data_IF_041487950987
#
_entry.id   IF_041487950987
#
_cell.length_a   1.000
_cell.length_b   1.000
_cell.length_c   1.000
_cell.angle_alpha   90.00
_cell.angle_beta   90.00
_cell.angle_gamma   90.00
#
_symmetry.space_group_name_H-M   'P 1'
#
loop_
_entity.id
_entity.type
_entity.pdbx_description
1 polymer ?
#
# COMPACT_ATOMS: atom_id res chain seq x y z
N UNK A 1 10.99 -22.92 -0.37
CA UNK A 1 10.88 -21.57 0.51
C UNK A 1 9.46 -21.37 1.30
N UNK A 2 10.25 -21.30 2.70
CA UNK A 2 8.93 -21.19 3.63
C UNK A 2 7.73 -20.21 3.21
N UNK A 3 7.08 -20.15 3.64
CA UNK A 3 5.73 -18.58 3.38
C UNK A 3 6.33 -17.74 4.24
N UNK A 4 6.26 -16.46 3.82
CA UNK A 4 6.04 -15.16 4.11
C UNK A 4 5.05 -14.57 4.92
N UNK A 5 4.32 -15.06 4.17
CA UNK A 5 2.65 -14.81 5.02
C UNK A 5 2.68 -15.65 6.27
N UNK A 6 1.92 -14.98 7.18
CA UNK A 6 1.90 -15.19 8.61
C UNK A 6 0.46 -16.27 8.83
N UNK A 7 -0.28 -17.04 9.33
CA UNK A 7 -1.50 -17.71 9.09
C UNK A 7 -2.27 -16.48 9.58
N UNK A 8 -3.68 -16.58 9.37
CA UNK A 8 -4.78 -15.81 9.13
C UNK A 8 -4.52 -14.76 10.47
N UNK A 9 -4.11 -13.62 9.68
CA UNK A 9 -3.98 -12.02 10.65
C UNK A 9 -5.10 -12.02 11.26
N UNK A 10 -5.07 -10.58 12.52
CA UNK A 10 -6.17 -9.88 13.03
C UNK A 10 -7.01 -9.38 12.11
N UNK A 11 -6.64 -9.09 11.30
CA UNK A 11 -7.31 -8.02 10.08
C UNK A 11 -7.44 -6.46 10.66
N UNK A 12 -6.51 -6.00 11.57
CA UNK A 12 -6.79 -5.21 12.03
C UNK A 12 -6.48 -3.99 11.48
N UNK A 13 -5.55 -4.41 10.46
CA UNK A 13 -4.67 -2.90 9.55
C UNK A 13 -6.09 -2.70 8.62
N UNK A 14 -6.88 -4.37 8.18
CA UNK A 14 -7.65 -4.22 7.05
C UNK A 14 -9.02 -2.88 7.41
N UNK A 15 -9.05 -3.07 8.59
CA UNK A 15 -10.09 -1.96 9.41
C UNK A 15 -10.30 -0.48 8.93
N UNK A 16 -8.91 -0.11 8.81
CA UNK A 16 -8.54 1.16 7.51
C UNK A 16 -9.62 1.32 6.61
N UNK A 17 -9.38 0.31 5.82
CA UNK A 17 -9.82 0.54 4.28
C UNK A 17 -11.54 0.68 3.85
N UNK A 18 -11.86 1.84 3.12
CA UNK A 18 -13.21 2.38 3.13
C UNK A 18 -13.70 1.56 1.80
N UNK A 19 -14.86 1.22 2.05
CA UNK A 19 -15.49 0.64 1.30
C UNK A 19 -15.86 0.57 -0.29
N UNK A 20 -15.47 1.84 -0.23
CA UNK A 20 -15.48 2.11 -1.69
C UNK A 20 -14.20 2.31 -2.21
N UNK A 21 -12.99 1.48 -1.48
CA UNK A 21 -11.91 1.53 -2.02
C UNK A 21 -11.51 1.38 -3.90
N UNK A 22 -10.68 1.84 -4.26
CA UNK A 22 -11.13 1.27 -5.88
C UNK A 22 -9.86 0.13 -6.12
N UNK A 23 -8.93 0.18 -5.53
CA UNK A 23 -7.85 -0.83 -4.96
C UNK A 23 -7.66 -1.15 -3.75
N UNK A 24 -7.93 -1.59 -2.74
CA UNK A 24 -6.93 -2.59 -1.73
C UNK A 24 -6.54 -3.82 -1.80
N UNK A 25 -5.38 -3.80 -0.56
CA UNK A 25 -4.38 -4.76 -0.64
C UNK A 25 -4.03 -4.67 1.22
N UNK A 26 -4.25 -6.44 1.57
CA UNK A 26 -3.63 -6.40 2.86
C UNK A 26 -2.88 -7.49 2.94
N UNK A 27 -1.86 -7.43 4.10
CA UNK A 27 -1.22 -8.96 4.03
C UNK A 27 -0.80 -8.85 5.69
N UNK A 28 -0.79 -10.18 6.00
CA UNK A 28 -0.26 -10.09 7.68
C UNK A 28 0.99 -11.24 7.51
N UNK A 29 1.97 -10.81 7.70
CA UNK A 29 3.19 -11.25 7.13
C UNK A 29 4.37 -12.33 8.87
N UNK A 30 4.87 -13.06 8.49
CA UNK A 30 5.45 -13.45 9.84
C UNK A 30 6.19 -12.39 10.33
N UNK A 31 7.00 -12.57 11.30
CA UNK A 31 7.68 -11.42 11.89
C UNK A 31 9.16 -10.82 10.76
N UNK A 32 8.31 -9.53 10.60
CA UNK A 32 9.40 -8.94 9.96
C UNK A 32 10.62 -8.44 9.84
N UNK A 33 11.38 -8.75 10.72
CA UNK A 33 12.99 -8.73 10.76
C UNK A 33 13.28 -10.11 10.54
N UNK A 34 12.44 -11.39 10.76
CA UNK A 34 13.26 -12.47 10.35
C UNK A 34 13.00 -12.41 8.78
N UNK A 35 11.82 -11.92 8.05
CA UNK A 35 11.81 -12.03 6.68
C UNK A 35 12.94 -11.10 6.26
N UNK A 36 13.25 -10.24 6.52
CA UNK A 36 14.27 -8.94 6.02
C UNK A 36 15.80 -9.84 5.78
N UNK A 37 16.14 -10.75 7.22
CA UNK A 37 17.06 -11.79 7.30
C UNK A 37 17.19 -12.53 6.25
N UNK A 38 16.10 -13.62 5.99
CA UNK A 38 15.88 -14.64 5.12
C UNK A 38 16.08 -13.64 3.98
N UNK A 39 15.74 -12.55 3.33
CA UNK A 39 15.40 -12.13 1.72
C UNK A 39 16.46 -11.56 1.56
N UNK A 40 17.37 -10.51 3.03
CA UNK A 40 19.05 -10.34 2.24
C UNK A 40 19.48 -11.38 2.32
N UNK A 41 19.90 -12.33 2.89
CA UNK A 41 20.42 -13.45 2.46
C UNK A 41 20.55 -14.31 1.51
N UNK A 42 19.11 -13.88 0.87
CA UNK A 42 19.05 -14.40 -0.58
C UNK A 42 19.44 -13.62 -1.40
N UNK A 43 18.80 -12.10 -1.75
CA UNK A 43 19.67 -11.52 -2.43
C UNK A 43 21.49 -11.46 -2.55
N UNK A 44 21.77 -11.33 -1.61
CA UNK A 44 23.69 -11.68 -1.43
C UNK A 44 24.31 -12.71 -1.89
N UNK A 45 23.19 -13.96 -2.45
CA UNK A 45 23.41 -14.99 -3.05
C UNK A 45 23.56 -14.68 -4.10
N UNK A 46 22.81 -14.00 -5.18
CA UNK A 46 22.80 -13.67 -6.29
C UNK A 46 23.74 -12.31 -6.31
N UNK A 47 23.49 -11.61 -5.74
CA UNK A 47 24.27 -10.09 -5.50
C UNK A 47 25.36 -10.13 -4.33
N UNK A 48 26.52 -10.67 -4.46
CA UNK A 48 27.29 -10.42 -3.40
C UNK A 48 27.56 -8.94 -2.85
N UNK A 49 27.60 -7.71 -3.45
CA UNK A 49 27.77 -6.60 -3.21
C UNK A 49 26.59 -5.64 -2.14
N UNK A 50 25.57 -6.83 -2.63
CA UNK A 50 24.56 -5.88 -1.50
C UNK A 50 24.57 -5.56 -0.16
N UNK A 51 25.28 -6.76 0.59
CA UNK A 51 25.87 -6.74 1.68
C UNK A 51 26.66 -5.22 2.50
N UNK A 52 27.54 -5.18 1.17
CA UNK A 52 28.12 -3.39 1.00
C UNK A 52 27.18 -2.51 1.36
N UNK A 53 26.33 -2.39 0.11
CA UNK A 53 25.45 -1.34 0.02
C UNK A 53 24.50 -1.13 1.41
N UNK A 54 23.91 -2.52 1.81
CA UNK A 54 23.39 -2.32 3.08
C UNK A 54 23.90 -1.59 4.25
N UNK A 55 25.87 -2.18 4.47
CA UNK A 55 26.86 -1.40 5.43
C UNK A 55 26.73 0.27 5.03
N UNK A 56 26.69 0.43 3.60
CA UNK A 56 27.39 1.65 3.29
C UNK A 56 25.69 2.70 3.93
N UNK A 57 24.61 2.18 3.77
CA UNK A 57 23.10 2.36 4.35
C UNK A 57 23.52 3.04 5.41
N UNK A 58 23.49 1.83 6.05
CA UNK A 58 24.06 1.39 7.75
C UNK A 58 24.99 2.83 8.25
N UNK A 59 26.03 2.81 7.94
CA UNK A 59 26.74 3.77 8.17
C UNK A 59 26.72 5.66 7.61
N UNK A 60 25.64 5.65 6.58
CA UNK A 60 25.10 6.91 6.66
C UNK A 60 24.10 7.24 7.47
N UNK A 61 23.09 6.41 7.71
CA UNK A 61 21.85 6.58 8.35
C UNK A 61 22.07 6.17 10.29
N UNK A 62 22.95 5.39 10.28
CA UNK A 62 23.03 5.18 12.05
C UNK A 62 23.46 3.72 11.89
N UNK A 63 24.03 2.76 12.67
CA UNK A 63 24.77 1.34 13.13
C UNK A 63 23.10 0.76 12.82
N UNK A 64 22.72 -0.20 12.31
CA UNK A 64 21.59 -1.16 12.26
C UNK A 64 20.19 0.22 12.29
N UNK A 65 20.10 0.79 11.43
CA UNK A 65 19.25 1.86 11.25
C UNK A 65 17.90 0.77 10.75
N UNK A 66 18.44 -0.20 9.56
CA UNK A 66 17.34 -1.18 8.79
C UNK A 66 16.77 -2.18 9.63
N UNK A 67 17.94 -2.82 10.14
CA UNK A 67 17.38 -3.57 11.38
C UNK A 67 16.20 -3.50 12.67
N UNK A 68 16.77 -2.08 13.14
CA UNK A 68 15.84 -0.90 14.16
C UNK A 68 14.45 -0.62 13.41
N UNK A 69 14.24 -0.14 12.10
CA UNK A 69 12.92 0.26 11.27
C UNK A 69 12.55 -1.24 11.06
N UNK A 70 13.11 -2.32 11.01
CA UNK A 70 12.24 -3.30 10.36
C UNK A 70 11.39 -3.82 11.67
N UNK A 71 12.24 -4.22 12.70
CA UNK A 71 11.98 -4.50 14.28
C UNK A 71 10.79 -3.92 14.60
N UNK A 72 10.95 -2.43 14.48
CA UNK A 72 9.63 -1.33 14.67
C UNK A 72 8.91 -1.40 13.74
N UNK A 73 8.50 -1.92 12.72
CA UNK A 73 6.92 -2.56 11.87
C UNK A 73 6.63 -3.90 12.65
N UNK A 74 4.97 -3.66 12.47
CA UNK A 74 4.56 -4.99 12.60
C UNK A 74 3.91 -6.17 11.61
N UNK A 75 3.49 -7.16 12.19
CA UNK A 75 3.48 -7.91 10.85
C UNK A 75 2.54 -7.41 9.92
N UNK A 76 1.08 -6.74 10.50
CA UNK A 76 -0.10 -6.21 9.11
C UNK A 76 0.47 -4.78 8.44
N UNK A 77 -0.19 -5.01 7.72
CA UNK A 77 -0.49 -3.81 6.27
C UNK A 77 -1.57 -4.23 5.63
N UNK A 78 -1.90 -2.62 5.34
CA UNK A 78 -2.71 -2.49 4.48
C UNK A 78 -3.08 -1.33 3.66
N UNK A 79 -3.13 -1.48 2.14
CA UNK A 79 -3.04 -0.48 1.38
C UNK A 79 -4.45 0.23 0.48
N UNK A 80 -5.16 0.94 0.59
CA UNK A 80 -6.01 1.51 -0.40
C UNK A 80 -5.78 2.68 -1.53
N UNK A 81 -6.23 2.95 -2.36
CA UNK A 81 -5.94 3.98 -3.70
C UNK A 81 -7.93 3.85 -3.40
N UNK A 82 -7.93 5.38 -3.17
CA UNK A 82 -9.48 5.64 -2.94
C UNK A 82 -10.23 6.78 -3.74
N UNK A 83 -9.03 7.24 -4.80
CA UNK A 83 -9.86 7.84 -6.02
C UNK A 83 -8.61 8.23 -6.01
N UNK A 84 -8.81 9.92 -7.27
CA UNK A 84 -7.52 10.72 -7.90
C UNK A 84 -7.85 11.99 -7.85
N UNK A 85 -7.22 12.90 -7.03
CA UNK A 85 -6.45 14.38 -6.73
C UNK A 85 -6.08 15.27 -8.22
N UNK A 86 -5.45 16.21 -7.71
CA UNK A 86 -5.15 17.11 -8.79
C UNK A 86 -3.87 16.80 -8.23
N UNK A 87 -3.25 16.65 -7.33
CA UNK A 87 -2.02 16.40 -6.76
C UNK A 87 -1.39 14.77 -7.22
N UNK A 88 -2.78 13.59 -7.88
CA UNK A 88 -2.27 12.39 -8.17
C UNK A 88 -3.48 11.51 -7.51
N UNK A 89 -2.86 10.41 -7.19
CA UNK A 89 -3.88 9.06 -6.51
C UNK A 89 -4.12 9.47 -4.83
N UNK A 90 -5.08 9.46 -4.26
CA UNK A 90 -5.45 9.35 -2.92
C UNK A 90 -5.71 8.42 -2.62
N UNK A 91 -4.53 7.91 -1.38
CA UNK A 91 -4.26 6.51 -1.16
C UNK A 91 -4.23 6.84 0.46
N UNK A 92 -4.08 5.61 1.27
CA UNK A 92 -4.04 4.92 2.75
C UNK A 92 -3.12 4.08 2.90
N UNK A 93 -2.55 4.36 3.88
CA UNK A 93 -1.74 2.90 4.21
C UNK A 93 -1.75 2.92 5.64
N UNK A 94 -2.21 1.31 5.88
CA UNK A 94 -2.32 1.46 7.59
C UNK A 94 -1.29 0.04 7.69
N UNK A 95 -0.47 0.25 8.56
CA UNK A 95 0.73 -0.67 9.17
C UNK A 95 0.56 -0.34 10.59
N UNK A 96 0.66 -2.07 11.45
CA UNK A 96 0.77 -2.39 12.54
C UNK A 96 2.25 -1.80 13.06
N UNK A 97 2.29 -0.67 14.23
CA UNK A 97 3.51 -0.07 14.47
C UNK A 97 3.82 -0.90 16.38
N UNK A 98 4.82 -1.39 16.12
CA UNK A 98 5.47 -2.23 17.25
C UNK A 98 6.41 -1.16 18.27
N UNK A 99 6.86 -0.03 17.42
CA UNK A 99 7.97 1.36 17.91
C UNK A 99 7.49 2.48 16.96
N UNK A 100 6.36 3.37 17.52
CA UNK A 100 6.08 4.63 16.71
C UNK A 100 7.22 5.43 16.50
N UNK A 101 7.74 5.20 17.65
CA UNK A 101 8.92 6.34 17.89
C UNK A 101 10.37 6.31 17.30
N UNK A 102 10.55 4.90 17.39
CA UNK A 102 11.64 4.48 16.03
C UNK A 102 11.51 4.64 14.97
N UNK A 103 10.28 4.39 14.09
CA UNK A 103 9.29 4.62 13.11
C UNK A 103 9.83 6.30 12.48
N UNK A 104 9.19 7.15 13.45
CA UNK A 104 9.07 8.42 12.98
C UNK A 104 10.85 8.86 13.33
N UNK A 105 11.68 8.59 14.38
CA UNK A 105 13.35 8.88 14.29
C UNK A 105 13.48 8.53 12.95
N UNK A 106 13.55 7.56 12.49
CA UNK A 106 13.68 6.87 11.19
C UNK A 106 13.63 7.20 9.87
N UNK A 107 12.40 7.59 9.97
CA UNK A 107 11.87 8.79 8.50
C UNK A 107 12.32 10.08 8.90
N UNK A 108 12.44 10.86 9.51
CA UNK A 108 13.43 11.71 10.28
C UNK A 108 14.59 12.03 9.49
N UNK A 109 15.66 10.70 10.10
CA UNK A 109 17.02 10.55 9.82
C UNK A 109 17.01 10.63 8.36
N UNK A 110 16.03 9.64 7.66
CA UNK A 110 16.18 9.34 6.24
C UNK A 110 15.96 11.06 5.47
N UNK A 111 15.21 11.84 6.02
CA UNK A 111 14.86 13.33 5.22
C UNK A 111 16.03 13.84 5.88
N UNK A 112 16.76 13.45 6.66
CA UNK A 112 18.12 14.76 7.17
C UNK A 112 19.16 14.48 6.31
N UNK A 113 19.55 12.93 6.08
CA UNK A 113 20.40 12.56 5.29
C UNK A 113 20.26 13.00 3.78
N UNK A 114 19.29 12.90 3.09
CA UNK A 114 19.00 13.46 1.87
C UNK A 114 18.89 14.73 1.21
N UNK A 115 18.53 15.60 2.39
CA UNK A 115 18.63 16.99 2.83
C UNK A 115 20.39 17.39 2.41
N UNK A 116 20.79 16.69 3.53
CA UNK A 116 22.49 17.19 3.43
C UNK A 116 23.03 16.62 1.95
N UNK A 117 22.74 16.01 1.27
CA UNK A 117 23.67 15.09 0.13
C UNK A 117 22.83 16.45 -1.24
N UNK A 118 21.81 17.14 -0.94
CA UNK A 118 21.80 18.30 -1.77
C UNK A 118 22.98 18.70 -2.12
N UNK A 119 23.43 19.55 -3.40
CA UNK A 119 24.19 20.66 -3.62
C UNK A 119 23.25 21.61 -3.62
N UNK A 120 24.10 22.61 -3.85
CA UNK A 120 23.66 24.31 -3.95
C UNK A 120 22.66 24.66 -4.42
N UNK A 121 22.58 23.86 -6.12
CA UNK A 121 21.98 23.55 -7.06
C UNK A 121 20.49 23.15 -7.09
N UNK A 122 20.55 22.75 -5.75
CA UNK A 122 19.24 21.55 -5.72
C UNK A 122 18.44 21.71 -4.61
N UNK A 123 18.88 23.12 -4.21
CA UNK A 123 18.07 23.48 -2.66
C UNK A 123 16.62 23.23 -3.05
N UNK A 124 15.58 23.59 -4.03
CA UNK A 124 14.47 23.12 -4.35
C UNK A 124 14.15 21.90 -4.53
N UNK A 125 14.61 21.13 -3.96
CA UNK A 125 14.70 19.66 -4.17
C UNK A 125 14.14 19.11 -2.56
N UNK A 126 14.71 20.35 -1.78
CA UNK A 126 14.64 20.06 -0.14
C UNK A 126 13.50 19.54 0.27
N UNK A 127 13.65 18.35 0.63
CA UNK A 127 12.45 17.56 1.46
C UNK A 127 11.93 18.24 3.28
N UNK A 128 10.57 19.16 3.31
CA UNK A 128 10.27 19.53 4.37
C UNK A 128 9.64 18.66 5.42
N UNK A 129 9.96 18.53 6.49
CA UNK A 129 9.43 17.51 7.40
C UNK A 129 8.09 18.34 8.70
N UNK A 130 7.19 18.21 8.79
CA UNK A 130 6.09 19.30 9.86
C UNK A 130 5.39 18.73 10.48
N UNK A 131 5.53 18.79 11.94
CA UNK A 131 4.75 18.27 13.07
C UNK A 131 3.72 19.10 13.19
N UNK A 132 2.68 18.96 13.70
CA UNK A 132 1.43 19.24 14.16
C UNK A 132 0.59 18.46 14.85
N UNK A 133 0.29 19.48 16.31
CA UNK A 133 -0.95 18.27 17.05
C UNK A 133 -1.91 19.30 17.28
N UNK A 134 -3.10 18.42 16.52
CA UNK A 134 -4.51 18.98 16.90
C UNK A 134 -5.30 17.89 17.16
N UNK A 135 -6.34 18.58 18.21
CA UNK A 135 -7.49 17.70 18.24
C UNK A 135 -7.01 16.40 19.34
N UNK A 136 -5.83 16.15 20.19
CA UNK A 136 -5.14 15.26 20.94
C UNK A 136 -4.56 14.36 20.09
N UNK A 137 -4.04 14.56 18.73
CA UNK A 137 -3.67 13.54 17.89
C UNK A 137 -2.07 14.48 17.40
N UNK A 138 -0.92 13.80 17.27
CA UNK A 138 0.01 14.32 16.26
C UNK A 138 0.17 13.86 14.94
N UNK A 139 0.47 14.85 13.88
CA UNK A 139 0.33 14.66 13.00
C UNK A 139 1.74 15.15 12.34
N UNK A 140 2.35 14.03 11.49
CA UNK A 140 3.81 14.24 10.78
C UNK A 140 3.46 14.57 9.57
N UNK A 141 4.03 15.14 8.68
CA UNK A 141 3.62 15.70 7.18
C UNK A 141 4.75 15.67 6.59
N UNK A 142 5.51 14.88 5.40
CA UNK A 142 6.41 15.43 4.50
C UNK A 142 6.00 15.55 3.56
N UNK A 143 7.05 16.56 2.58
CA UNK A 143 6.60 17.55 1.53
C UNK A 143 8.22 17.12 0.70
N UNK A 144 8.02 16.70 0.02
CA UNK A 144 9.28 16.75 -1.28
C UNK A 144 9.11 18.25 -2.12
N UNK A 145 10.31 19.09 -2.05
CA UNK A 145 10.56 20.33 -3.00
C UNK A 145 10.29 20.21 -4.05
N UNK A 146 9.75 21.21 -4.89
CA UNK A 146 9.56 20.52 -6.45
C UNK A 146 8.55 19.96 -7.11
N UNK A 147 7.91 19.19 -5.93
CA UNK A 147 6.57 18.08 -6.47
C UNK A 147 5.08 18.26 -5.75
N UNK A 148 4.42 18.33 -6.34
CA UNK A 148 2.92 18.78 -5.69
C UNK A 148 2.52 17.73 -5.02
N UNK A 149 3.01 16.50 -4.31
CA UNK A 149 2.95 15.29 -3.55
C UNK A 149 3.68 15.67 -2.20
N UNK A 150 2.86 14.79 -1.02
CA UNK A 150 3.71 14.88 0.19
C UNK A 150 2.29 13.90 0.43
N UNK A 151 3.33 13.67 1.84
CA UNK A 151 2.06 12.41 2.41
C UNK A 151 2.09 12.55 4.02
N UNK A 152 0.78 12.63 4.85
CA UNK A 152 0.88 12.47 6.06
C UNK A 152 0.87 11.66 6.91
N UNK A 153 1.20 11.27 8.00
CA UNK A 153 0.51 9.99 8.60
C UNK A 153 0.69 10.67 10.33
N UNK A 154 -0.24 9.71 11.16
CA UNK A 154 -0.68 9.57 12.30
C UNK A 154 -0.33 8.36 12.80
N UNK A 155 -0.30 7.99 14.77
CA UNK A 155 -0.91 6.58 15.19
C UNK A 155 -2.55 6.48 15.56
N UNK A 156 -3.11 5.58 15.62
CA UNK A 156 -4.20 5.04 16.04
C UNK A 156 -4.80 3.66 16.32
N UNK A 157 -4.49 3.51 17.43
CA UNK A 157 -4.99 2.22 17.68
C UNK A 157 -3.79 0.98 17.74
N UNK A 158 -2.60 1.69 17.36
CA UNK A 158 -1.37 0.60 17.68
C UNK A 158 -1.05 0.37 15.76
N UNK A 159 -1.74 1.28 15.60
CA UNK A 159 -0.99 1.47 13.67
C UNK A 159 -0.41 3.12 13.20
N UNK A 160 0.46 2.87 12.20
CA UNK A 160 0.64 4.14 11.44
C UNK A 160 -0.52 4.08 10.95
N UNK A 161 -0.95 5.34 10.67
CA UNK A 161 -2.11 5.48 9.34
C UNK A 161 -1.56 6.81 8.54
N UNK A 162 -0.67 6.45 7.53
CA UNK A 162 0.00 7.42 6.48
C UNK A 162 -0.79 7.40 5.17
N UNK A 163 -1.30 8.62 4.59
CA UNK A 163 -2.28 9.11 3.94
C UNK A 163 -1.14 10.31 2.70
N UNK A 164 -2.07 10.09 1.65
CA UNK A 164 -1.39 11.39 0.44
C UNK A 164 -2.05 12.64 1.32
N UNK A 165 -2.80 12.49 1.86
CA UNK A 165 -3.15 13.98 3.06
C UNK A 165 -3.64 13.50 4.11
N UNK A 166 -3.90 14.48 5.40
CA UNK A 166 -4.65 14.53 6.54
C UNK A 166 -5.82 14.00 6.45
N UNK A 167 -7.10 14.74 5.58
CA UNK A 167 -8.35 14.30 5.02
C UNK A 167 -8.34 12.74 4.76
N UNK A 168 -7.95 12.15 4.42
CA UNK A 168 -7.87 10.66 3.17
C UNK A 168 -7.51 10.02 4.73
N UNK A 169 -6.37 10.24 5.99
CA UNK A 169 -6.01 9.19 7.03
C UNK A 169 -7.25 9.88 7.73
N UNK A 170 -7.84 10.91 8.06
CA UNK A 170 -8.92 10.99 8.84
C UNK A 170 -9.86 10.29 8.97
N UNK A 171 -10.15 10.42 7.56
CA UNK A 171 -11.33 9.25 6.92
C UNK A 171 -10.88 8.05 7.32
N UNK A 172 -9.89 7.28 7.02
CA UNK A 172 -9.58 5.92 7.60
C UNK A 172 -9.33 5.32 8.74
N UNK A 173 -9.38 6.70 9.63
CA UNK A 173 -9.55 6.14 10.76
C UNK A 173 -10.84 6.47 11.66
N UNK A 174 -11.19 7.42 10.67
CA UNK A 174 -13.38 7.44 11.02
C UNK A 174 -14.11 6.07 10.40
N UNK A 175 -13.60 4.96 9.28
CA UNK A 175 -13.75 3.83 8.66
C UNK A 175 -13.48 2.74 9.79
N UNK A 176 -12.44 2.85 10.59
CA UNK A 176 -12.14 2.02 11.59
C UNK A 176 -13.64 2.26 12.55
N UNK A 177 -13.55 3.33 12.96
CA UNK A 177 -13.92 3.95 13.82
C UNK A 177 -15.86 3.99 14.08
N UNK A 178 -16.02 2.93 12.83
CA UNK A 178 -17.64 2.67 12.50
C UNK A 178 -17.90 3.25 11.49
N UNK A 179 -17.21 3.70 10.72
CA UNK A 179 -17.31 4.29 8.91
C UNK A 179 -18.08 2.17 8.35
N UNK A 180 -17.97 2.40 7.06
CA UNK A 180 -17.94 1.61 6.34
C UNK A 180 -16.91 1.11 5.70
N UNK A 181 -16.28 -0.28 6.70
CA UNK A 181 -15.25 -0.89 6.15
C UNK A 181 -15.03 -2.05 4.63
N UNK A 182 -14.05 -1.70 4.22
CA UNK A 182 -14.32 -2.33 2.74
C UNK A 182 -14.47 -4.22 3.10
N UNK A 183 -13.76 -4.68 4.28
CA UNK A 183 -13.69 -6.40 4.44
C UNK A 183 -15.45 -6.69 5.29
N UNK A 184 -16.24 -5.57 5.37
CA UNK A 184 -17.23 -6.14 6.20
C UNK A 184 -18.48 -5.52 4.65
N UNK A 185 -17.78 -4.94 3.90
CA UNK A 185 -18.98 -4.25 2.81
C UNK A 185 -19.57 -5.56 1.99
N UNK A 186 -20.81 -5.98 1.93
CA UNK A 186 -21.80 -6.19 0.84
C UNK A 186 -20.77 -6.85 -0.20
N UNK A 187 -20.50 -6.05 -1.06
CA UNK A 187 -19.39 -6.35 -2.26
C UNK A 187 -18.16 -6.85 -2.22
N UNK A 188 -17.69 -7.08 -0.92
CA UNK A 188 -16.40 -7.93 -0.06
C UNK A 188 -16.54 -9.23 0.22
N UNK A 189 -17.89 -9.26 1.04
CA UNK A 189 -18.20 -10.77 1.12
C UNK A 189 -19.44 -11.49 0.47
N UNK A 190 -19.33 -10.71 -0.87
CA UNK A 190 -20.12 -11.52 -2.21
C UNK A 190 -19.34 -11.73 -2.66
N UNK A 191 -18.05 -11.83 -2.94
CA UNK A 191 -16.82 -12.27 -3.35
C UNK A 191 -15.75 -12.97 -2.79
N UNK A 192 -15.88 -13.22 -1.67
CA UNK A 192 -15.07 -14.14 -0.76
C UNK A 192 -15.43 -15.85 -1.31
N UNK A 193 -14.23 -16.09 -1.61
CA UNK A 193 -14.78 -17.99 -1.93
C UNK A 193 -14.88 -18.40 -0.77
N UNK A 194 -15.82 -19.27 -0.99
CA UNK A 194 -16.31 -20.18 -0.09
C UNK A 194 -15.07 -21.26 1.08
N UNK A 195 -13.80 -21.50 0.26
CA UNK A 195 -12.79 -21.93 0.94
C UNK A 195 -12.09 -21.01 1.59
N UNK A 196 -12.47 -19.44 1.48
CA UNK A 196 -11.62 -18.72 2.66
C UNK A 196 -12.49 -18.30 3.67
N UNK A 197 -11.41 -18.56 4.48
CA UNK A 197 -11.64 -17.67 6.27
C UNK A 197 -12.07 -16.01 6.14
N UNK A 198 -12.82 -15.66 6.86
CA UNK A 198 -13.20 -14.11 7.25
C UNK A 198 -12.01 -13.61 7.29
N UNK A 199 -10.97 -14.23 7.54
CA UNK A 199 -9.33 -13.32 8.11
C UNK A 199 -8.52 -14.32 6.96
N UNK A 200 -8.00 -14.05 5.95
CA UNK A 200 -7.15 -14.08 5.21
C UNK A 200 -5.79 -14.13 5.44
N UNK A 201 -4.72 -14.40 5.50
CA UNK A 201 -3.57 -13.60 5.60
C UNK A 201 -2.93 -12.63 5.04
N UNK A 202 -3.52 -12.48 3.44
CA UNK A 202 -3.71 -11.34 2.54
C UNK A 202 -4.72 -11.56 1.65
N UNK A 203 -5.25 -10.27 1.44
CA UNK A 203 -6.54 -10.18 -0.42
C UNK A 203 -5.40 -9.19 -1.12
N UNK A 204 -5.92 -9.05 -2.17
CA UNK A 204 -5.97 -7.84 -3.35
C UNK A 204 -7.75 -8.08 -3.72
N UNK A 205 -7.59 -6.66 -3.50
CA UNK A 205 -8.99 -6.37 -3.88
C UNK A 205 -8.80 -5.00 -5.37
N UNK A 206 -9.92 -5.10 -5.84
CA UNK A 206 -10.17 -4.26 -7.44
C UNK A 206 -11.78 -4.16 -7.83
N UNK A 207 -12.00 -2.80 -7.47
CA UNK A 207 -13.33 -2.31 -7.64
C UNK A 207 -13.50 -1.77 -9.10
N UNK A 208 -13.56 -2.80 -10.03
CA UNK A 208 -13.73 -2.95 -11.08
C UNK A 208 -14.50 -1.76 -11.81
N UNK A 209 -15.49 -1.66 -11.46
CA UNK A 209 -16.43 -0.77 -11.99
C UNK A 209 -15.91 0.79 -11.47
N UNK A 210 -15.40 1.23 -9.98
CA UNK A 210 -14.98 2.10 -9.86
C UNK A 210 -13.87 2.86 -10.81
N UNK A 211 -13.13 1.91 -10.77
CA UNK A 211 -11.96 2.14 -11.74
C UNK A 211 -11.69 2.13 -13.04
N UNK A 212 -12.60 1.56 -13.91
CA UNK A 212 -13.14 1.87 -14.61
C UNK A 212 -13.77 2.90 -15.09
N UNK A 213 -14.79 3.29 -14.14
CA UNK A 213 -15.35 4.69 -14.20
C UNK A 213 -14.54 5.91 -14.37
N UNK A 214 -13.75 5.64 -13.29
CA UNK A 214 -12.46 6.86 -13.53
C UNK A 214 -11.83 7.02 -15.04
N UNK A 215 -11.51 5.75 -15.32
CA UNK A 215 -10.79 5.98 -16.79
C UNK A 215 -11.68 6.26 -18.11
N UNK A 216 -13.17 5.78 -17.89
CA UNK A 216 -13.76 6.55 -18.88
C UNK A 216 -14.24 8.35 -18.60
N UNK A 217 -13.66 8.64 -17.80
CA UNK A 217 -14.28 9.75 -17.54
C UNK A 217 -13.07 10.61 -18.54
N UNK A 218 -11.36 9.96 -18.51
CA UNK A 218 -10.77 10.75 -19.15
C UNK A 218 -10.36 9.86 -20.70
N UNK A 219 -11.32 9.11 -20.58
CA UNK A 219 -11.51 8.38 -22.32
C UNK A 219 -12.86 7.83 -22.35
N UNK A 220 -13.74 8.75 -22.92
CA UNK A 220 -14.85 8.13 -22.97
C UNK A 220 -15.48 7.50 -24.33
N UNK A 221 -15.17 6.03 -24.47
CA UNK A 221 -15.38 5.48 -25.10
C UNK A 221 -16.50 4.58 -24.91
N UNK A 222 -17.54 4.44 -25.94
CA UNK A 222 -18.71 4.18 -25.68
C UNK A 222 -18.70 2.48 -25.05
N UNK A 223 -17.61 1.79 -26.12
CA UNK A 223 -16.90 0.03 -25.84
C UNK A 223 -16.30 -0.08 -24.07
N UNK A 224 -15.54 1.07 -23.80
CA UNK A 224 -15.26 1.31 -22.31
C UNK A 224 -16.45 1.26 -20.96
N UNK A 225 -17.29 1.87 -21.79
CA UNK A 225 -18.96 2.05 -20.77
C UNK A 225 -19.74 0.94 -20.74
N UNK A 226 -19.76 0.53 -22.32
CA UNK A 226 -20.10 -0.97 -21.90
C UNK A 226 -19.36 -2.31 -20.73
N UNK A 227 -18.07 -2.37 -21.04
CA UNK A 227 -17.12 -3.08 -20.48
C UNK A 227 -17.37 -2.90 -18.86
N UNK A 228 -17.71 -1.36 -18.48
CA UNK A 228 -17.83 -1.16 -16.95
C UNK A 228 -19.35 -1.91 -16.87
N UNK A 229 -20.28 -1.92 -17.15
CA UNK A 229 -21.84 -1.61 -17.16
C UNK A 229 -21.86 -3.41 -16.56
N UNK A 230 -21.61 -3.41 -15.75
CA UNK A 230 -21.73 -5.65 -15.03
C UNK A 230 -21.00 -5.93 -14.92
N UNK A 231 -19.65 -5.74 -14.39
CA UNK A 231 -18.53 -6.36 -14.01
C UNK A 231 -18.54 -6.16 -12.03
N UNK A 232 -18.23 -7.64 -11.65
CA UNK A 232 -17.97 -7.37 -10.33
C UNK A 232 -17.07 -6.70 -9.91
N UNK A 233 -16.51 -7.04 -8.35
CA UNK A 233 -15.32 -6.31 -7.75
C UNK A 233 -14.43 -7.88 -8.30
N UNK A 234 -13.04 -7.63 -8.05
CA UNK A 234 -12.19 -8.67 -8.19
C UNK A 234 -11.54 -8.58 -7.11
N UNK A 235 -11.48 -10.14 -6.09
CA UNK A 235 -11.41 -10.46 -5.15
C UNK A 235 -10.48 -11.29 -4.96
N UNK A 236 -9.14 -11.31 -4.86
CA UNK A 236 -8.30 -12.62 -4.81
C UNK A 236 -7.52 -12.83 -3.00
N UNK A 237 -7.94 -13.99 -2.61
CA UNK A 237 -7.38 -14.33 -1.42
C UNK A 237 -6.29 -15.04 -1.39
N UNK A 238 -5.55 -14.91 -0.41
CA UNK A 238 -4.68 -15.88 -0.12
C UNK A 238 -3.99 -16.18 1.29
N UNK A 239 -4.15 -17.17 2.03
CA UNK A 239 -3.81 -18.43 2.90
C UNK A 239 -2.05 -18.93 2.90
N UNK A 240 -1.97 -18.21 3.84
CA UNK A 240 -0.52 -19.08 4.03
C UNK A 240 0.02 -20.35 5.29
N UNK A 241 0.40 -21.40 5.06
CA UNK A 241 1.34 -22.36 5.28
C UNK A 241 2.57 -22.30 5.77
N UNK A 242 3.39 -22.81 6.84
CA UNK A 242 4.96 -22.68 6.89
C UNK A 242 5.10 -23.09 5.34
N UNK A 243 4.76 -24.34 4.80
CA UNK A 243 4.90 -24.90 3.65
C UNK A 243 4.90 -24.21 1.99
N UNK A 244 3.84 -23.44 1.77
CA UNK A 244 3.14 -23.37 1.19
C UNK A 244 1.94 -21.83 1.11
N UNK A 245 1.47 -21.01 -0.02
CA UNK A 245 1.11 -20.08 -0.26
C UNK A 245 -0.46 -20.87 -0.98
N UNK A 246 -1.96 -20.63 -0.91
CA UNK A 246 -2.92 -21.08 -1.40
C UNK A 246 -3.26 -19.54 -1.60
N UNK A 247 -3.99 -19.41 -3.02
CA UNK A 247 -4.81 -18.47 -3.69
C UNK A 247 -6.15 -18.72 -3.98
N UNK A 248 -6.80 -18.44 -4.05
CA UNK A 248 -8.53 -18.45 -4.12
C UNK A 248 -9.12 -16.87 -4.54
N UNK A 249 -10.16 -17.47 -5.72
CA UNK A 249 -11.16 -15.95 -6.25
C UNK A 249 -12.31 -16.60 -6.76
N UNK A 250 -13.07 -15.89 -6.52
CA UNK A 250 -14.26 -16.52 -7.22
C UNK A 250 -14.77 -15.99 -8.78
N UNK A 251 -13.74 -14.96 -9.20
CA UNK A 251 -13.29 -13.93 -10.34
C UNK A 251 -13.14 -15.30 -11.33
N UNK A 252 -13.49 -15.29 -12.69
CA UNK A 252 -12.05 -16.05 -13.38
C UNK A 252 -11.34 -15.03 -13.65
N UNK A 253 -9.81 -15.40 -12.99
CA UNK A 253 -8.63 -14.23 -13.31
C UNK A 253 -8.45 -14.66 -15.46
N UNK A 254 -8.75 -15.40 -15.86
CA UNK A 254 -8.50 -15.53 -17.09
C UNK A 254 -9.09 -14.41 -18.01
N UNK A 255 -10.61 -14.43 -17.50
CA UNK A 255 -11.13 -13.28 -18.21
C UNK A 255 -10.60 -11.69 -18.09
N UNK A 256 -10.53 -11.84 -16.53
CA UNK A 256 -9.74 -10.24 -16.52
C UNK A 256 -8.34 -9.64 -17.20
N UNK A 257 -7.09 -10.73 -17.18
CA UNK A 257 -6.34 -10.71 -17.90
C UNK A 257 -6.48 -10.29 -19.21
N UNK A 258 -7.82 -11.41 -20.47
CA UNK A 258 -8.23 -11.78 -21.74
C UNK A 258 -8.75 -9.86 -22.02
N UNK A 259 -9.14 -9.52 -20.79
CA UNK A 259 -10.16 -7.95 -21.29
C UNK A 259 -9.34 -6.83 -21.25
N UNK A 260 -7.54 -7.33 -20.00
CA UNK A 260 -7.08 -6.23 -20.22
C UNK A 260 -5.85 -5.92 -21.29
N UNK A 261 -5.88 -6.88 -21.63
CA UNK A 261 -5.17 -7.44 -23.22
C UNK A 261 -6.07 -6.81 -24.59
N UNK A 262 -7.67 -7.13 -24.33
CA UNK A 262 -8.13 -6.23 -25.52
C UNK A 262 -8.25 -4.62 -25.31
N UNK A 263 -8.33 -4.57 -24.03
CA UNK A 263 -8.43 -2.73 -23.77
C UNK A 263 -6.78 -2.35 -24.47
N UNK A 264 -5.59 -2.74 -24.14
CA UNK A 264 -4.48 -2.67 -24.65
C UNK A 264 -4.28 -2.37 -26.15
N UNK A 265 -4.73 -3.84 -26.56
CA UNK A 265 -4.55 -3.60 -28.25
C UNK A 265 -5.89 -2.36 -28.82
N UNK A 266 -7.06 -2.40 -27.93
CA UNK A 266 -7.94 -1.20 -28.88
C UNK A 266 -7.27 0.41 -28.32
N UNK A 267 -6.36 -0.11 -27.61
CA UNK A 267 -5.66 1.81 -27.39
C UNK A 267 -4.60 1.90 -28.43
N UNK A 268 -4.08 1.02 -28.88
CA UNK A 268 -2.98 0.95 -29.70
C UNK A 268 -3.74 1.26 -31.16
N UNK A 269 -4.56 0.24 -31.57
CA UNK A 269 -4.92 0.38 -32.91
C UNK A 269 -6.00 1.71 -32.95
N UNK A 270 -6.16 2.66 -32.17
CA UNK A 270 -6.48 4.14 -32.71
C UNK A 270 -5.72 5.32 -32.82
N UNK A 271 -3.67 4.58 -32.59
CA UNK A 271 -2.55 5.85 -33.25
C UNK A 271 -2.21 5.32 -34.87
N UNK A 272 -3.34 5.14 -35.62
CA UNK A 272 -2.51 4.78 -37.45
C UNK A 272 -2.39 6.43 -37.63
N UNK A 273 -1.37 6.49 -38.26
CA UNK A 273 -0.93 7.60 -38.53
C UNK A 273 -1.43 7.79 -40.26
N UNK A 274 -2.51 8.78 -39.99
CA UNK A 274 -2.26 9.72 -41.77
C UNK A 274 -1.33 10.55 -42.53
#
# INVERSE_FOLDING_TARGET
MASWLADAGSGGAAEYLPADALFAGYVSTREPLQLFEEFTAQITRSEPDFEQDLAEMDAKLGTGFVQNLTSALGTEAALAVTGFSTSGPTWVVAHLANNPSVIDFSLQRLVEVFNAELGPDQQDKRIVLEEETTGGRTWITIRPGGLPIGFTWTYDGGYMVAASDRAVAERAIATRNGGTQLVWSPAFLGQLPSSAGLHPSAFGWLNTKGTLGILSAFNPSPALKELVAGRDPVLVVFDGTPEMIHAASRTRITGLIMDVMLIDSLSRGTTSPN
#
